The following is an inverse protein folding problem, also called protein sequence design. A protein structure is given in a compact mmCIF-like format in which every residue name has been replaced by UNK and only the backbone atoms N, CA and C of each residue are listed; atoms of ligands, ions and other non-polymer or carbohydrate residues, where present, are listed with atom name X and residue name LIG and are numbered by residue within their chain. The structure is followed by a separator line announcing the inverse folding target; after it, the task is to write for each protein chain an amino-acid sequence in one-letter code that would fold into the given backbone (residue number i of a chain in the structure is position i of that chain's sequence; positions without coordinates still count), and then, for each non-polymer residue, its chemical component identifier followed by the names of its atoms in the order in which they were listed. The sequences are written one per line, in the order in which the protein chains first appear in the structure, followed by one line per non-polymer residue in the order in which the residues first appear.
data_IF_840792113465
#
_entry.id   IF_840792113465
#
_cell.length_a   1.000
_cell.length_b   1.000
_cell.length_c   1.000
_cell.angle_alpha   90.00
_cell.angle_beta   90.00
_cell.angle_gamma   90.00
#
_symmetry.space_group_name_H-M   'P 1'
#
loop_
_entity.id
_entity.type
_entity.pdbx_description
1 polymer ?
#
# COMPACT_ATOMS: atom_id res chain seq x y z
N UNK A 1 -3.38 -29.93 -4.17
CA UNK A 1 -2.57 -28.68 -5.04
C UNK A 1 -1.10 -28.77 -4.55
N UNK A 2 -0.49 -28.78 -5.59
CA UNK A 2 1.20 -29.12 -5.39
C UNK A 2 1.60 -27.86 -4.88
N UNK A 3 2.14 -27.18 -3.65
CA UNK A 3 3.12 -26.50 -3.63
C UNK A 3 3.83 -25.66 -4.50
N UNK A 4 4.52 -26.37 -5.08
CA UNK A 4 5.03 -26.39 -6.37
C UNK A 4 4.55 -25.38 -7.61
N UNK A 5 3.51 -25.06 -7.65
CA UNK A 5 2.90 -24.34 -8.77
C UNK A 5 2.23 -23.03 -7.76
N UNK A 6 2.37 -23.08 -6.81
CA UNK A 6 1.94 -21.68 -6.10
C UNK A 6 3.18 -20.75 -6.00
N UNK A 7 4.01 -21.59 -6.01
CA UNK A 7 5.69 -21.00 -6.34
C UNK A 7 5.95 -20.09 -7.64
N UNK A 8 5.53 -21.30 -8.63
CA UNK A 8 5.50 -20.53 -9.89
C UNK A 8 5.03 -19.20 -10.71
N UNK A 9 3.26 -19.05 -9.82
CA UNK A 9 2.64 -17.88 -10.23
C UNK A 9 2.79 -16.71 -9.23
N UNK A 10 3.70 -16.99 -8.29
CA UNK A 10 3.50 -16.26 -7.40
C UNK A 10 4.24 -14.74 -8.29
N UNK A 11 3.87 -13.44 -7.61
CA UNK A 11 4.28 -12.30 -8.13
C UNK A 11 5.24 -12.17 -6.81
N UNK A 12 6.33 -12.09 -6.87
CA UNK A 12 7.51 -11.82 -5.60
C UNK A 12 6.98 -10.13 -5.34
N UNK A 13 6.88 -9.32 -6.51
CA UNK A 13 7.10 -8.07 -5.83
C UNK A 13 6.11 -7.64 -5.42
N UNK A 14 4.54 -7.86 -5.42
CA UNK A 14 3.61 -7.41 -4.27
C UNK A 14 3.35 -8.51 -2.94
N UNK A 15 4.16 -9.67 -3.27
CA UNK A 15 4.18 -10.26 -2.41
C UNK A 15 5.07 -9.40 -0.72
N UNK A 16 6.32 -9.20 -1.19
CA UNK A 16 7.05 -8.44 -0.52
C UNK A 16 6.87 -6.99 -0.34
N UNK A 17 6.17 -6.61 -0.48
CA UNK A 17 5.38 -5.41 -0.19
C UNK A 17 4.13 -5.63 1.24
N UNK A 18 3.31 -6.78 1.22
CA UNK A 18 2.37 -7.05 1.92
C UNK A 18 2.89 -8.13 2.56
N UNK A 19 3.89 -8.43 2.68
CA UNK A 19 4.81 -9.37 3.56
C UNK A 19 5.31 -8.04 4.88
N UNK A 20 6.10 -6.81 3.84
CA UNK A 20 6.61 -6.22 4.76
C UNK A 20 5.70 -4.76 5.57
N UNK A 21 4.41 -5.10 5.14
CA UNK A 21 3.72 -4.06 5.39
C UNK A 21 2.78 -4.45 6.74
N UNK A 22 2.69 -5.93 6.78
CA UNK A 22 2.34 -6.58 7.31
C UNK A 22 2.76 -7.04 9.02
N UNK A 23 3.99 -7.10 8.20
CA UNK A 23 5.25 -7.23 9.40
C UNK A 23 5.48 -6.14 10.34
N UNK A 24 5.42 -4.90 9.29
CA UNK A 24 5.68 -3.45 10.01
C UNK A 24 4.40 -3.06 10.91
N UNK A 25 2.64 -3.60 10.49
CA UNK A 25 2.03 -3.06 11.05
C UNK A 25 1.42 -4.09 12.28
N UNK A 26 2.35 -5.04 12.97
CA UNK A 26 2.22 -5.83 14.04
C UNK A 26 3.23 -5.25 14.72
N UNK A 27 4.98 -5.34 14.44
CA UNK A 27 5.61 -4.39 15.38
C UNK A 27 5.35 -3.35 15.83
N UNK A 28 4.39 -2.39 14.95
CA UNK A 28 4.20 -0.95 15.13
C UNK A 28 3.15 -1.41 16.02
N UNK A 29 1.63 -1.86 16.10
CA UNK A 29 0.59 -1.91 17.33
C UNK A 29 1.22 -2.53 18.49
N UNK A 30 2.23 -3.53 18.65
CA UNK A 30 2.92 -4.08 19.32
C UNK A 30 3.82 -2.81 20.51
N UNK A 31 4.63 -1.71 19.60
CA UNK A 31 4.96 -0.72 20.13
C UNK A 31 4.00 0.02 20.72
N UNK A 32 3.12 0.55 20.04
CA UNK A 32 2.14 1.69 20.73
C UNK A 32 1.22 1.28 21.81
N UNK A 33 1.08 -0.57 22.12
CA UNK A 33 0.52 -0.97 23.22
C UNK A 33 1.74 -0.78 24.11
N UNK A 34 3.20 -0.43 24.15
CA UNK A 34 4.02 -0.52 25.12
C UNK A 34 4.39 -1.68 25.07
N UNK A 35 4.24 -3.38 24.73
CA UNK A 35 4.47 -4.30 24.71
C UNK A 35 6.16 -4.10 24.77
N UNK A 36 6.69 -3.68 23.67
CA UNK A 36 8.22 -3.73 22.57
C UNK A 36 8.60 -2.68 23.07
N UNK A 37 9.56 -2.16 23.54
CA UNK A 37 10.34 -0.96 23.64
C UNK A 37 11.29 -0.83 22.49
N UNK A 38 11.57 -0.98 21.51
CA UNK A 38 12.21 -1.33 20.11
C UNK A 38 12.57 0.36 19.58
N UNK A 39 14.01 0.57 19.41
CA UNK A 39 13.87 1.64 18.68
C UNK A 39 12.78 1.97 17.07
N UNK A 40 12.80 3.15 16.84
CA UNK A 40 11.78 3.83 15.88
C UNK A 40 12.51 3.19 14.73
N UNK A 41 14.09 2.92 14.79
CA UNK A 41 14.71 2.40 13.45
C UNK A 41 14.36 0.82 13.07
N UNK A 42 14.23 0.29 13.88
CA UNK A 42 13.79 -1.48 13.58
C UNK A 42 12.42 -1.84 13.27
N UNK A 43 11.36 -0.45 13.98
CA UNK A 43 10.24 -0.77 13.18
C UNK A 43 10.23 -0.64 12.16
N UNK A 44 10.70 -0.12 11.35
CA UNK A 44 10.45 0.50 10.03
C UNK A 44 11.44 0.05 9.24
N UNK A 45 11.96 -1.29 9.99
CA UNK A 45 12.96 -2.06 9.10
C UNK A 45 12.20 -2.57 7.78
N UNK A 46 11.49 -3.43 8.55
CA UNK A 46 10.39 -4.44 7.22
C UNK A 46 9.76 -3.47 6.04
N UNK A 47 9.65 -1.98 6.67
CA UNK A 47 9.41 -1.30 5.35
C UNK A 47 10.76 -0.30 4.63
N UNK A 48 11.96 -0.76 4.98
CA UNK A 48 13.51 -0.15 4.55
C UNK A 48 13.81 -1.15 3.50
N UNK A 49 13.66 -2.49 3.77
CA UNK A 49 13.94 -3.85 3.34
C UNK A 49 13.36 -3.84 1.93
N UNK A 50 11.27 -3.28 2.24
CA UNK A 50 11.25 -3.04 1.00
C UNK A 50 11.97 -2.54 -0.14
N UNK A 51 11.87 -0.83 0.68
CA UNK A 51 12.26 -0.01 -0.75
C UNK A 51 13.93 -0.54 -1.45
N UNK A 52 14.63 -0.73 -0.35
CA UNK A 52 15.98 -1.23 -0.76
C UNK A 52 15.63 -2.01 -1.64
N UNK A 53 14.95 -3.10 -1.58
CA UNK A 53 14.40 -4.32 -2.78
C UNK A 53 14.21 -3.71 -4.00
N UNK A 54 13.57 -2.62 -4.09
CA UNK A 54 13.29 -2.06 -5.81
C UNK A 54 14.37 -0.93 -5.53
N UNK A 55 14.92 -0.51 -4.81
CA UNK A 55 16.22 0.52 -5.86
C UNK A 55 17.21 -0.46 -6.04
N UNK A 56 17.16 -1.83 -5.27
CA UNK A 56 18.79 -2.77 -6.15
C UNK A 56 18.01 -3.42 -7.44
N UNK A 57 16.25 -3.82 -7.63
CA UNK A 57 16.05 -4.19 -8.56
C UNK A 57 16.29 -2.72 -10.12
N UNK A 58 16.05 -1.15 -9.79
CA UNK A 58 16.21 -0.43 -10.71
C UNK A 58 17.54 -0.44 -11.01
N UNK A 59 18.82 -0.45 -9.86
CA UNK A 59 19.62 -0.40 -10.49
C UNK A 59 20.22 -1.55 -11.17
N UNK A 60 19.91 -2.51 -11.18
CA UNK A 60 20.18 -3.83 -11.88
C UNK A 60 19.39 -3.58 -12.75
N UNK A 61 18.52 -3.34 -13.22
CA UNK A 61 17.78 -2.71 -14.31
C UNK A 61 18.51 -1.66 -15.14
N UNK A 62 18.93 -0.99 -14.63
CA UNK A 62 20.22 0.20 -15.46
C UNK A 62 21.21 -0.14 -15.91
N UNK A 63 21.69 -1.36 -15.13
CA UNK A 63 22.98 -1.97 -15.91
C UNK A 63 22.53 -2.57 -16.87
N UNK A 64 21.87 -3.41 -16.82
CA UNK A 64 21.04 -4.57 -17.61
C UNK A 64 20.81 -3.44 -19.18
N UNK A 65 19.91 -2.38 -19.01
CA UNK A 65 20.05 -1.51 -20.33
C UNK A 65 20.57 -0.69 -21.00
N UNK A 66 22.07 -0.65 -19.84
CA UNK A 66 22.97 0.13 -20.37
C UNK A 66 24.15 -1.18 -21.12
N UNK A 67 24.33 -2.47 -20.46
CA UNK A 67 24.86 -3.52 -21.46
C UNK A 67 24.09 -4.15 -22.65
N UNK A 68 22.88 -4.40 -22.57
CA UNK A 68 22.22 -4.57 -24.04
C UNK A 68 21.34 -3.71 -25.03
N UNK A 69 21.57 -2.72 -26.00
CA UNK A 69 21.37 -2.09 -26.70
C UNK A 69 20.13 -2.38 -27.58
N UNK A 70 20.16 -3.63 -27.89
CA UNK A 70 19.24 -4.45 -28.84
C UNK A 70 18.03 -4.55 -28.25
N UNK A 71 17.64 -4.90 -27.23
CA UNK A 71 16.57 -4.76 -26.28
C UNK A 71 15.98 -3.40 -26.43
N UNK A 72 16.38 -2.38 -26.19
CA UNK A 72 15.16 -0.91 -26.26
C UNK A 72 14.69 -0.74 -27.09
N UNK A 73 14.29 -1.34 -28.42
CA UNK A 73 13.50 -0.64 -29.69
C UNK A 73 11.89 -1.15 -28.67
N UNK A 74 11.85 -2.67 -27.94
CA UNK A 74 10.43 -3.33 -27.16
C UNK A 74 10.37 -2.52 -26.02
N UNK A 75 11.52 -2.28 -24.84
CA UNK A 75 11.04 -2.53 -23.44
C UNK A 75 11.24 -1.35 -23.06
N UNK A 76 11.07 -0.17 -23.85
CA UNK A 76 11.62 1.35 -23.14
C UNK A 76 10.12 1.98 -22.18
N UNK A 77 9.24 1.16 -22.94
CA UNK A 77 7.74 1.74 -21.59
C UNK A 77 7.90 1.24 -19.95
N UNK A 78 8.62 -0.02 -20.32
CA UNK A 78 9.17 -0.77 -19.30
C UNK A 78 9.81 -0.35 -18.57
N UNK A 79 10.83 -0.30 -18.97
CA UNK A 79 11.75 0.98 -18.27
C UNK A 79 11.68 2.19 -17.89
N UNK A 80 11.39 2.71 -18.43
CA UNK A 80 10.95 4.07 -17.63
C UNK A 80 9.87 3.67 -16.44
N UNK A 81 8.35 3.07 -16.69
CA UNK A 81 7.62 2.59 -15.77
C UNK A 81 8.45 2.31 -14.60
N UNK A 82 9.52 1.40 -14.54
CA UNK A 82 10.74 1.28 -13.69
C UNK A 82 11.10 2.08 -12.71
N UNK A 83 11.87 2.97 -13.69
CA UNK A 83 12.10 4.31 -13.50
C UNK A 83 11.52 5.16 -12.34
N UNK A 84 10.01 5.52 -12.65
CA UNK A 84 9.10 6.75 -11.98
C UNK A 84 8.72 5.33 -10.78
N UNK A 85 8.69 4.23 -11.18
CA UNK A 85 8.49 3.37 -9.17
C UNK A 85 9.50 3.49 -8.53
N UNK A 86 10.69 3.27 -8.65
CA UNK A 86 11.87 3.58 -7.89
C UNK A 86 11.85 5.24 -7.79
N UNK A 87 11.27 6.35 -8.55
CA UNK A 87 11.32 7.42 -7.81
C UNK A 87 10.12 7.72 -6.87
N UNK A 88 9.17 7.37 -7.00
CA UNK A 88 8.05 6.93 -6.17
C UNK A 88 8.18 6.57 -5.40
N UNK A 89 9.36 5.48 -4.93
CA UNK A 89 9.46 4.23 -3.60
C UNK A 89 10.88 5.38 -2.92
N UNK A 90 11.80 5.97 -3.89
CA UNK A 90 12.47 6.88 -2.93
C UNK A 90 12.31 8.46 -2.50
N UNK A 91 11.39 8.69 -3.01
CA UNK A 91 10.56 9.69 -2.19
C UNK A 91 9.64 9.49 -1.14
N UNK A 92 9.19 7.91 -0.97
CA UNK A 92 8.32 7.52 0.07
C UNK A 92 9.53 7.08 1.16
N UNK A 93 10.50 6.15 0.85
CA UNK A 93 12.04 6.08 1.67
C UNK A 93 11.99 7.24 2.32
N UNK A 94 12.29 8.47 1.92
CA UNK A 94 12.94 9.43 2.29
C UNK A 94 11.62 10.18 3.42
N UNK A 95 10.52 10.01 3.27
CA UNK A 95 9.24 10.31 3.81
C UNK A 95 9.66 9.64 5.36
N UNK A 96 9.59 8.10 4.76
CA UNK A 96 9.23 6.95 6.02
C UNK A 96 10.79 7.21 7.32
N UNK A 97 12.13 8.17 6.82
CA UNK A 97 13.29 8.32 7.12
C UNK A 97 13.28 9.37 8.16
N UNK A 98 12.21 10.15 7.70
CA UNK A 98 12.02 11.91 8.29
C UNK A 98 11.33 11.95 9.32
N UNK A 99 10.34 10.56 9.29
CA UNK A 99 9.57 10.41 10.07
C UNK A 99 9.73 9.50 11.28
N UNK A 100 10.84 8.23 11.14
CA UNK A 100 11.73 7.66 11.65
C UNK A 100 12.44 8.53 12.74
N UNK A 101 13.48 9.77 12.35
CA UNK A 101 13.97 10.71 13.04
C UNK A 101 12.87 11.22 13.14
N UNK A 102 11.88 12.16 12.78
CA UNK A 102 11.06 12.82 13.87
C UNK A 102 10.99 12.11 15.55
N UNK A 103 10.07 10.78 15.28
CA UNK A 103 9.97 9.90 16.90
C UNK A 103 11.08 9.68 17.20
N UNK A 104 12.19 9.38 16.98
CA UNK A 104 13.17 9.32 17.65
C UNK A 104 13.92 10.76 18.56
N UNK A 105 13.56 11.77 17.24
CA UNK A 105 14.22 13.49 17.56
C UNK A 105 13.31 13.64 18.75
N UNK A 106 12.07 12.78 19.21
CA UNK A 106 11.57 13.51 20.43
C UNK A 106 12.12 13.71 21.76
N UNK A 107 13.50 13.19 21.76
CA UNK A 107 14.83 12.74 22.70
C UNK A 107 15.66 13.80 22.31
N UNK A 108 15.57 14.44 21.42
CA UNK A 108 16.75 15.88 20.83
C UNK A 108 16.75 16.80 20.54
N UNK A 109 17.00 18.18 20.70
CA UNK A 109 16.52 19.54 20.61
C UNK A 109 16.30 20.15 19.33
N UNK A 110 15.85 19.51 18.23
CA UNK A 110 15.41 20.04 16.83
C UNK A 110 13.54 20.17 16.54
N UNK A 111 13.43 20.79 16.86
CA UNK A 111 11.63 20.79 16.83
C UNK A 111 11.29 21.35 15.61
N UNK A 112 11.34 20.03 14.30
CA UNK A 112 10.75 20.73 12.76
C UNK A 112 9.31 20.39 13.11
N UNK A 113 8.71 21.32 12.65
CA UNK A 113 6.81 20.90 11.99
C UNK A 113 7.13 19.39 11.70
N UNK A 114 5.68 18.58 11.70
CA UNK A 114 5.14 17.79 10.96
C UNK A 114 4.76 17.98 9.68
N UNK A 115 4.81 19.04 8.75
CA UNK A 115 4.48 19.37 7.37
C UNK A 115 5.83 18.88 6.98
N UNK A 116 6.71 19.33 7.67
CA UNK A 116 8.19 19.29 7.01
C UNK A 116 8.40 18.01 6.78
N UNK A 117 7.66 16.54 8.08
CA UNK A 117 8.47 15.56 7.46
C UNK A 117 7.36 14.97 6.22
N UNK A 118 6.19 15.14 6.37
CA UNK A 118 5.08 15.01 5.74
C UNK A 118 5.66 15.43 3.74
N UNK A 119 6.82 16.84 3.80
CA UNK A 119 6.74 17.23 2.63
C UNK A 119 7.28 16.22 1.73
N UNK A 120 8.03 15.58 1.12
CA UNK A 120 8.36 14.43 0.60
C UNK A 120 7.41 14.02 -0.39
N UNK A 121 5.96 13.41 0.95
CA UNK A 121 4.91 12.62 0.26
C UNK A 121 3.79 13.79 -0.28
N UNK A 122 4.18 15.20 0.18
CA UNK A 122 3.23 15.95 -0.40
C UNK A 122 3.38 16.88 -1.65
N UNK A 123 4.94 16.25 -2.03
CA UNK A 123 5.55 16.62 -3.71
C UNK A 123 5.31 15.69 -4.37
N UNK A 124 5.28 13.72 -3.48
CA UNK A 124 4.94 12.66 -4.47
C UNK A 124 3.91 13.03 -4.57
N UNK A 125 2.76 13.24 -3.92
CA UNK A 125 1.46 13.56 -4.59
C UNK A 125 1.16 14.17 -6.10
N UNK A 126 1.58 15.20 -6.68
CA UNK A 126 1.63 16.22 -8.02
C UNK A 126 2.14 14.79 -9.00
N UNK A 127 3.33 14.45 -8.46
CA UNK A 127 4.03 13.49 -9.50
C UNK A 127 3.08 12.09 -9.50
N UNK A 128 2.89 11.13 -8.56
CA UNK A 128 2.00 10.41 -8.77
C UNK A 128 0.48 10.36 -9.47
N UNK A 129 0.12 11.81 -9.56
CA UNK A 129 -0.75 12.70 -10.72
C UNK A 129 -0.18 12.24 -12.03
N UNK A 130 1.20 13.03 -12.23
CA UNK A 130 1.64 12.62 -13.91
C UNK A 130 2.26 11.53 -14.06
N UNK A 131 2.42 10.53 -13.27
CA UNK A 131 3.09 9.42 -13.33
C UNK A 131 1.26 8.64 -13.57
N UNK A 132 0.31 8.99 -12.81
CA UNK A 132 -1.17 8.53 -13.49
C UNK A 132 -1.28 8.85 -15.03
N UNK A 133 -1.15 9.85 -15.38
CA UNK A 133 -1.34 10.44 -16.71
C UNK A 133 -0.48 9.64 -17.85
N UNK A 134 0.73 9.49 -17.66
CA UNK A 134 1.75 8.88 -17.94
C UNK A 134 1.46 7.44 -18.42
N UNK A 135 0.63 6.55 -17.02
CA UNK A 135 0.58 5.38 -17.01
C UNK A 135 -0.51 5.38 -18.00
N UNK A 136 -1.59 5.54 -18.01
CA UNK A 136 -2.79 5.56 -18.75
C UNK A 136 -2.44 5.50 -20.21
N UNK A 137 -1.48 7.05 -20.78
CA UNK A 137 -1.04 6.78 -21.85
C UNK A 137 -0.74 5.56 -22.81
N UNK A 138 0.02 4.85 -21.78
CA UNK A 138 0.81 3.60 -22.21
C UNK A 138 -0.25 2.03 -21.84
N UNK A 139 -1.42 1.94 -21.46
CA UNK A 139 -2.17 1.04 -21.05
C UNK A 139 -1.43 0.33 -19.54
N UNK A 140 -0.95 0.85 -18.55
CA UNK A 140 -0.32 -0.06 -17.35
C UNK A 140 -1.07 0.34 -16.57
N UNK A 141 -0.69 -1.41 -16.06
CA UNK A 141 -1.86 -1.13 -14.23
C UNK A 141 -0.62 -0.03 -13.22
N UNK A 142 -2.16 1.05 -12.56
CA UNK A 142 -1.52 2.44 -11.83
C UNK A 142 -1.78 1.95 -10.46
N UNK A 143 -1.74 1.11 -9.66
CA UNK A 143 -1.88 0.52 -8.27
C UNK A 143 -1.51 1.92 -7.27
N UNK A 144 -0.20 2.03 -6.86
CA UNK A 144 0.35 2.77 -6.25
C UNK A 144 0.05 3.91 -6.33
N UNK A 145 0.26 4.52 -7.30
CA UNK A 145 0.25 6.05 -7.95
C UNK A 145 -1.36 6.83 -7.73
N UNK A 146 -2.29 5.51 -7.85
CA UNK A 146 -3.48 6.26 -7.88
C UNK A 146 -4.43 6.24 -6.57
N UNK A 147 -3.64 5.22 -5.39
CA UNK A 147 -3.70 5.56 -4.06
C UNK A 147 -2.87 6.65 -3.66
N UNK A 148 -1.49 7.03 -3.84
CA UNK A 148 -1.20 8.21 -3.52
C UNK A 148 -1.76 9.40 -4.55
N UNK A 149 -2.27 9.75 -5.37
CA UNK A 149 -2.67 10.68 -5.76
C UNK A 149 -3.61 11.28 -5.57
N UNK A 150 -5.21 9.98 -5.06
CA UNK A 150 -6.01 10.29 -4.70
C UNK A 150 -6.01 10.66 -3.10
N UNK A 151 -5.14 10.60 -2.20
CA UNK A 151 -4.95 10.57 -0.66
C UNK A 151 -4.16 11.71 -0.43
N UNK A 152 -3.92 12.88 -1.69
CA UNK A 152 -3.59 14.30 -1.11
C UNK A 152 -4.19 15.09 -0.01
N UNK A 153 -5.26 15.34 0.36
CA UNK A 153 -5.84 15.95 1.52
C UNK A 153 -6.10 15.15 2.91
N UNK A 154 -5.98 13.96 2.50
CA UNK A 154 -5.51 13.38 4.00
C UNK A 154 -4.09 13.45 4.44
N UNK A 155 -2.88 13.11 3.50
CA UNK A 155 -1.60 13.98 3.94
C UNK A 155 -1.80 15.26 4.53
N UNK A 156 -2.34 15.94 3.80
CA UNK A 156 -2.41 17.32 4.16
C UNK A 156 -2.89 17.35 5.90
N UNK A 157 -4.42 17.07 5.74
CA UNK A 157 -4.87 16.63 6.99
C UNK A 157 -4.29 16.09 8.22
N UNK A 158 -3.78 15.04 8.14
CA UNK A 158 -2.46 14.43 8.95
C UNK A 158 -1.46 15.27 9.28
N UNK A 159 -0.84 15.87 8.62
CA UNK A 159 0.45 17.08 8.65
C UNK A 159 0.06 17.77 9.52
N UNK A 160 -1.54 18.27 9.09
CA UNK A 160 -1.48 19.68 9.87
C UNK A 160 -2.22 19.68 11.50
N UNK A 161 -3.19 18.28 11.23
CA UNK A 161 -3.52 17.75 12.55
C UNK A 161 -2.56 17.44 13.73
N UNK A 162 -1.30 16.85 12.74
CA UNK A 162 -0.23 16.43 14.25
C UNK A 162 0.89 17.48 14.94
N UNK A 163 0.50 18.56 13.65
CA UNK A 163 0.90 20.20 14.03
C UNK A 163 0.12 21.40 15.30
N UNK A 164 -1.20 20.33 15.37
CA UNK A 164 -1.61 21.03 16.35
C UNK A 164 -2.33 22.51 15.61
N UNK A 165 -2.44 22.78 14.19
CA UNK A 165 -3.23 23.70 13.35
C UNK A 165 -4.43 23.46 13.27
N UNK A 166 -5.20 22.00 13.35
CA UNK A 166 -6.34 21.80 13.32
C UNK A 166 -6.80 21.06 14.29
N UNK A 167 -7.84 21.45 15.03
CA UNK A 167 -8.73 21.24 16.61
C UNK A 167 -9.84 19.91 15.68
N UNK A 168 -10.16 19.38 14.50
CA UNK A 168 -10.80 18.64 14.55
C UNK A 168 -10.82 17.15 14.94
N UNK A 169 -11.98 16.23 14.74
CA UNK A 169 -11.88 15.10 15.46
C UNK A 169 -10.65 14.13 14.09
N UNK A 170 -10.54 13.04 14.48
CA UNK A 170 -9.69 12.29 13.50
C UNK A 170 -10.86 11.62 12.39
N UNK A 171 -12.11 11.49 12.92
CA UNK A 171 -12.94 10.86 11.86
C UNK A 171 -13.42 11.97 10.74
N UNK A 172 -13.08 13.17 11.03
CA UNK A 172 -12.99 14.58 10.16
C UNK A 172 -11.87 14.49 9.01
N UNK A 173 -10.76 14.09 10.02
CA UNK A 173 -9.04 13.97 9.47
C UNK A 173 -9.22 13.00 8.28
N UNK A 174 -9.81 11.76 8.49
CA UNK A 174 -10.13 11.14 7.83
C UNK A 174 -11.15 10.71 6.32
N UNK A 175 -11.59 11.88 6.76
CA UNK A 175 -13.26 11.95 5.02
C UNK A 175 -12.47 11.58 4.07
N UNK A 176 -11.22 11.85 3.22
CA UNK A 176 -10.71 11.94 2.33
C UNK A 176 -10.45 10.12 2.16
N UNK A 177 -9.84 9.47 3.25
CA UNK A 177 -9.77 8.02 3.14
C UNK A 177 -11.13 7.70 2.98
N UNK A 178 -12.43 7.67 3.44
CA UNK A 178 -13.89 7.31 3.28
C UNK A 178 -14.21 7.93 1.97
N UNK A 179 -13.61 8.60 0.96
CA UNK A 179 -13.86 9.05 -0.09
C UNK A 179 -14.07 7.89 -0.83
N UNK A 180 -11.88 7.51 -0.80
CA UNK A 180 -11.25 7.03 -2.01
C UNK A 180 -11.72 5.26 -1.52
N UNK A 181 -12.48 5.31 -0.79
CA UNK A 181 -13.05 3.55 0.26
C UNK A 181 -14.08 3.25 -0.64
N UNK A 182 -15.19 3.86 -0.59
CA UNK A 182 -16.53 4.03 -1.00
C UNK A 182 -15.74 3.30 -2.69
N UNK A 183 -15.13 3.82 -3.50
CA UNK A 183 -14.71 3.06 -5.14
C UNK A 183 -14.40 1.59 -4.28
N UNK A 184 -13.51 1.17 -3.66
CA UNK A 184 -13.63 -0.38 -3.46
C UNK A 184 -15.05 -1.07 -2.71
N UNK A 185 -15.89 -0.34 -2.60
CA UNK A 185 -16.85 -0.94 -1.61
C UNK A 185 -17.94 -0.98 -2.81
N UNK A 186 -18.03 -0.21 -4.02
CA UNK A 186 -18.95 -0.15 -5.45
C UNK A 186 -18.30 -1.65 -6.03
N UNK A 187 -17.12 -1.83 -5.78
CA UNK A 187 -16.51 -3.21 -6.99
C UNK A 187 -16.89 -4.18 -6.55
N UNK A 188 -16.89 -4.11 -4.76
CA UNK A 188 -17.16 -5.17 -3.85
C UNK A 188 -18.47 -6.37 -4.44
N UNK A 189 -18.92 -4.58 -4.31
CA UNK A 189 -20.77 -5.22 -4.44
C UNK A 189 -21.07 -5.78 -5.60
N UNK A 190 -20.29 -5.10 -6.89
CA UNK A 190 -20.41 -5.35 -8.33
C UNK A 190 -20.01 -7.03 -8.20
N UNK A 191 -19.19 -7.56 -7.50
CA UNK A 191 -18.65 -9.00 -7.42
C UNK A 191 -19.72 -9.67 -6.51
N UNK A 192 -20.22 -9.16 -5.77
CA UNK A 192 -21.14 -9.90 -4.99
C UNK A 192 -22.31 -10.11 -6.28
N UNK A 193 -22.82 -9.49 -6.69
CA UNK A 193 -24.01 -9.50 -7.68
C UNK A 193 -23.65 -10.51 -9.05
N UNK A 194 -22.34 -9.66 -9.28
CA UNK A 194 -22.08 -10.90 -10.15
C UNK A 194 -22.13 -12.46 -9.87
N UNK A 195 -21.53 -12.92 -8.71
CA UNK A 195 -21.07 -13.76 -8.08
C UNK A 195 -23.05 -14.48 -7.76
N UNK A 196 -23.66 -13.51 -7.28
CA UNK A 196 -25.26 -14.19 -7.11
C UNK A 196 -25.83 -14.62 -8.28
N UNK A 197 -25.59 -13.49 -9.44
CA UNK A 197 -26.49 -14.32 -10.94
C UNK A 197 -25.65 -15.30 -11.50
N UNK A 198 -24.02 -15.58 -11.45
CA UNK A 198 -23.46 -17.13 -11.75
C UNK A 198 -24.30 -18.34 -10.73
N UNK A 199 -24.68 -17.76 -10.16
CA UNK A 199 -24.83 -19.01 -9.13
C UNK A 199 -26.28 -19.47 -9.00
N UNK A 200 -27.32 -18.70 -9.85
CA UNK A 200 -28.29 -18.87 -10.36
C UNK A 200 -27.77 -19.76 -11.98
N UNK A 201 -27.00 -19.75 -12.59
CA UNK A 201 -26.57 -20.39 -13.69
C UNK A 201 -25.84 -21.69 -13.74
N UNK A 202 -26.65 -22.84 -13.81
CA UNK A 202 -25.78 -23.82 -13.09
C UNK A 202 -25.20 -24.86 -13.82
N UNK A 203 -25.35 -24.03 -15.98
CA UNK A 203 -24.34 -24.47 -16.60
C UNK A 203 -22.48 -23.81 -16.88
N UNK A 204 -22.21 -22.74 -16.25
CA UNK A 204 -21.03 -22.31 -16.06
C UNK A 204 -20.25 -22.48 -14.72
N UNK A 205 -19.98 -23.80 -14.42
CA UNK A 205 -19.45 -24.00 -13.06
C UNK A 205 -18.08 -23.77 -12.64
N UNK A 206 -17.41 -23.15 -13.74
CA UNK A 206 -15.70 -22.56 -13.83
C UNK A 206 -16.08 -21.37 -13.57
N UNK A 207 -16.58 -20.76 -14.17
CA UNK A 207 -17.10 -19.21 -14.04
C UNK A 207 -17.86 -18.61 -12.93
N UNK A 208 -18.38 -19.74 -12.36
CA UNK A 208 -19.21 -19.26 -11.03
C UNK A 208 -17.90 -19.78 -9.96
N UNK A 209 -17.25 -20.49 -10.06
CA UNK A 209 -16.21 -20.61 -8.70
C UNK A 209 -15.51 -19.75 -9.09
N UNK A 210 -15.04 -18.92 -10.37
CA UNK A 210 -13.81 -17.95 -10.23
C UNK A 210 -14.64 -16.30 -9.36
N UNK A 211 -16.11 -16.45 -9.74
CA UNK A 211 -16.82 -15.26 -9.37
C UNK A 211 -16.66 -15.23 -7.94
N UNK A 212 -17.07 -16.33 -7.95
CA UNK A 212 -17.28 -16.52 -5.44
C UNK A 212 -16.05 -15.68 -5.39
N UNK A 213 -14.91 -16.88 -5.84
CA UNK A 213 -13.76 -16.67 -5.30
C UNK A 213 -13.14 -14.79 -5.54
N UNK A 214 -13.56 -14.14 -6.43
CA UNK A 214 -13.54 -12.57 -6.66
C UNK A 214 -14.14 -11.86 -5.32
N UNK A 215 -15.62 -12.14 -5.26
CA UNK A 215 -16.33 -11.99 -4.09
C UNK A 215 -15.91 -11.82 -3.10
N UNK A 216 -15.36 -13.14 -2.86
CA UNK A 216 -14.87 -13.32 -0.92
C UNK A 216 -13.68 -12.62 -0.95
N UNK A 217 -12.79 -12.38 -2.02
CA UNK A 217 -11.38 -11.98 -1.41
C UNK A 217 -11.74 -10.49 -1.46
N UNK A 218 -12.83 -9.28 -2.42
CA UNK A 218 -13.08 -8.18 -2.24
C UNK A 218 -13.89 -7.68 -0.58
N UNK A 219 -14.61 -9.22 -0.27
CA UNK A 219 -15.46 -8.75 0.72
C UNK A 219 -14.23 -9.09 1.95
N UNK A 220 -13.43 -9.29 2.13
CA UNK A 220 -11.91 -10.00 2.98
C UNK A 220 -11.15 -8.88 2.57
N UNK A 221 -11.04 -8.20 1.92
CA UNK A 221 -10.53 -6.89 1.74
C UNK A 221 -11.12 -5.76 2.28
N UNK A 222 -12.39 -5.49 1.98
CA UNK A 222 -13.01 -3.95 2.09
C UNK A 222 -14.06 -3.97 3.44
N UNK A 223 -14.06 -4.92 3.82
CA UNK A 223 -14.92 -4.71 5.66
C UNK A 223 -14.02 -4.76 6.53
N UNK A 224 -12.44 -5.61 6.38
CA UNK A 224 -11.70 -5.56 6.99
C UNK A 224 -10.97 -3.99 7.24
N UNK A 225 -10.57 -3.45 5.76
CA UNK A 225 -10.37 -2.16 5.95
C UNK A 225 -11.12 -1.20 6.67
N UNK A 226 -12.39 -1.06 6.68
CA UNK A 226 -13.37 0.10 6.60
C UNK A 226 -13.81 -0.66 8.36
N UNK A 227 -13.43 -1.04 9.06
CA UNK A 227 -13.49 -1.64 10.02
C UNK A 227 -12.09 -0.98 10.65
N UNK A 228 -10.99 -1.33 10.21
CA UNK A 228 -9.81 -0.71 10.80
C UNK A 228 -9.79 0.52 10.68
N UNK A 229 -10.01 1.34 9.84
CA UNK A 229 -10.76 2.86 9.47
C UNK A 229 -11.31 3.51 11.07
N UNK A 230 -12.56 2.85 11.12
CA UNK A 230 -13.59 3.29 12.27
C UNK A 230 -13.05 2.87 13.24
N UNK A 231 -12.26 1.74 13.69
CA UNK A 231 -11.46 1.67 15.64
C UNK A 231 -10.76 2.23 15.26
N UNK A 232 -9.77 2.77 14.31
CA UNK A 232 -8.42 3.94 14.54
C UNK A 232 -9.01 4.86 14.64
N UNK A 233 -10.26 5.44 14.17
CA UNK A 233 -10.45 6.99 14.58
C UNK A 233 -11.47 7.13 15.40
N UNK A 234 -11.84 5.90 16.17
CA UNK A 234 -12.34 6.52 17.45
C UNK A 234 -11.57 6.27 18.25
N UNK A 235 -9.95 5.18 18.39
CA UNK A 235 -9.51 5.52 19.37
C UNK A 235 -8.39 6.46 19.15
N UNK A 236 -8.18 7.12 18.36
CA UNK A 236 -7.76 8.47 18.15
C UNK A 236 -8.02 9.81 18.57
N UNK A 237 -9.41 9.72 18.81
CA UNK A 237 -10.49 10.63 19.08
C UNK A 237 -10.79 10.31 20.73
N UNK A 238 -10.13 9.34 21.33
CA UNK A 238 -9.96 9.08 22.30
C UNK A 238 -11.54 8.23 22.97
N UNK A 239 -12.57 7.79 22.06
CA UNK A 239 -13.88 7.45 22.46
C UNK A 239 -13.52 5.94 22.81
N UNK A 240 -12.60 5.37 22.36
CA UNK A 240 -12.24 3.57 22.27
C UNK A 240 -11.19 3.73 23.54
N UNK A 241 -11.22 2.71 24.01
CA UNK A 241 -10.04 2.11 24.77
C UNK A 241 -9.37 0.52 24.82
N UNK A 242 -9.67 0.36 23.44
CA UNK A 242 -8.89 -0.73 22.68
C UNK A 242 -7.27 -0.57 22.84
N UNK A 243 -6.91 -1.89 22.78
CA UNK A 243 -5.34 -2.02 22.50
C UNK A 243 -5.37 -1.85 20.76
N UNK A 244 -3.95 -1.21 20.04
CA UNK A 244 -3.64 -1.46 19.25
C UNK A 244 -3.73 -2.47 18.39
N UNK A 245 -3.12 -3.18 18.67
CA UNK A 245 -3.34 -4.37 18.11
C UNK A 245 -4.73 -5.56 18.30
N UNK A 246 -5.48 -5.20 19.15
CA UNK A 246 -6.90 -5.33 18.69
C UNK A 246 -7.84 -4.66 17.29
N UNK A 247 -7.08 -3.38 17.81
CA UNK A 247 -7.68 -2.44 16.42
C UNK A 247 -7.12 -2.57 14.63
N UNK A 248 -5.54 -2.83 14.54
CA UNK A 248 -4.72 -3.91 13.85
C UNK A 248 -4.98 -4.76 13.19
N UNK A 249 -5.89 -5.76 14.10
CA UNK A 249 -6.32 -7.27 13.59
C UNK A 249 -7.20 -7.26 12.72
N UNK A 250 -8.02 -6.43 12.10
CA UNK A 250 -9.18 -5.77 10.63
C UNK A 250 -7.90 -6.00 9.37
N UNK A 251 -6.84 -5.12 9.88
CA UNK A 251 -5.76 -4.84 8.83
C UNK A 251 -5.06 -5.65 8.58
N UNK A 252 -4.64 -6.74 9.48
CA UNK A 252 -3.54 -7.82 9.43
C UNK A 252 -4.82 -9.01 8.75
N UNK A 253 -6.10 -8.91 8.72
CA UNK A 253 -6.45 -10.22 7.84
C UNK A 253 -6.60 -9.22 6.37
N UNK A 254 -7.21 -8.18 6.32
CA UNK A 254 -6.64 -7.84 4.67
C UNK A 254 -5.45 -7.82 4.24
N UNK A 255 -4.40 -7.63 4.75
CA UNK A 255 -2.91 -7.86 4.34
C UNK A 255 -2.97 -9.10 4.26
N UNK A 256 -3.39 -10.42 5.11
CA UNK A 256 -2.72 -11.57 4.88
C UNK A 256 -3.51 -12.07 3.71
N UNK A 257 -4.57 -11.28 3.41
CA UNK A 257 -5.55 -11.86 2.22
C UNK A 257 -5.38 -11.27 0.96
N UNK A 258 -4.09 -10.13 0.82
CA UNK A 258 -3.52 -9.75 -0.31
C UNK A 258 -2.59 -10.46 -0.41
N UNK A 259 -1.54 -11.00 0.59
CA UNK A 259 -0.50 -11.73 0.13
C UNK A 259 -0.55 -13.39 -0.23
N UNK A 260 -1.89 -13.30 0.33
CA UNK A 260 -2.32 -15.36 -0.72
C UNK A 260 -2.81 -15.01 -1.83
N UNK A 261 -3.32 -13.69 -2.15
CA UNK A 261 -3.37 -13.48 -3.87
C UNK A 261 -2.62 -13.18 -4.97
N UNK A 262 -1.62 -12.37 -4.03
CA UNK A 262 -0.02 -12.76 -4.83
C UNK A 262 0.36 -13.76 -5.03
N UNK A 263 0.38 -14.89 -4.69
CA UNK A 263 0.51 -16.10 -4.96
C UNK A 263 -0.07 -17.05 -6.12
N UNK A 264 -1.34 -16.47 -6.64
CA UNK A 264 -2.03 -16.97 -7.87
C UNK A 264 -2.54 -15.80 -9.18
N UNK A 265 -1.47 -15.11 -9.37
CA UNK A 265 -1.86 -14.02 -10.18
C UNK A 265 -0.79 -14.49 -11.64
N UNK A 266 -1.85 -14.64 -12.65
CA UNK A 266 -0.35 -14.55 -13.42
C UNK A 266 0.54 -13.72 -14.08
N UNK A 267 1.53 -14.21 -14.14
CA UNK A 267 3.13 -13.00 -14.44
C UNK A 267 3.42 -11.90 -13.85
N UNK A 268 4.15 -11.57 -13.45
CA UNK A 268 4.73 -10.09 -13.21
C UNK A 268 5.48 -9.50 -14.29
N UNK A 269 5.91 -8.40 -14.60
CA UNK A 269 6.00 -7.64 -15.09
C UNK A 269 7.89 -8.31 -15.50
N UNK A 270 8.33 -8.15 -16.96
CA UNK A 270 9.82 -8.93 -16.64
C UNK A 270 11.06 -8.02 -16.07
N UNK A 271 10.93 -6.79 -15.55
CA UNK A 271 11.68 -5.73 -14.51
C UNK A 271 10.85 -6.35 -13.46
N UNK A 272 11.81 -6.97 -12.62
CA UNK A 272 10.91 -7.47 -11.20
C UNK A 272 10.74 -5.96 -10.39
N UNK A 273 10.87 -4.67 -10.91
CA UNK A 273 9.96 -3.57 -10.26
C UNK A 273 9.10 -2.60 -11.10
N UNK A 274 8.95 -2.86 -12.03
CA UNK A 274 8.19 -2.56 -12.75
C UNK A 274 6.58 -2.97 -12.35
N UNK A 275 6.07 -2.43 -11.60
CA UNK A 275 4.37 -2.65 -10.79
C UNK A 275 3.54 -2.06 -12.00
#
# INVERSE_FOLDING_TARGET
MDGKRLFVDCNPSKFIIFSSLFVFSIVLSLKLDGIIYWNNWCIFAPLFIWKASVIAGALMGCIAWSRHPESRAEGYVEFYAMLISAGIHSLLLLFELLVCIKLETTFLPVDYGWVLCFFPILVLCPLSVAACIWGFKHDRSLELETVISSNVLLFIFIALKLDNVIDWQWKAVFIPLWVVMCLPGIVALYYVIWALLFLRQPQYTTDRKTSLTYATIWLLVVIPLIAFEILLSFRLDGDAQLEFMSIFTPLHVCLFTLMLTSCGGKGGNRWWCGM
#
